data_IF_411752341861
#
_entry.id   IF_411752341861
#
_cell.length_a   1.000
_cell.length_b   1.000
_cell.length_c   1.000
_cell.angle_alpha   90.00
_cell.angle_beta   90.00
_cell.angle_gamma   90.00
#
_symmetry.space_group_name_H-M   'P 1'
#
loop_
_entity.id
_entity.type
_entity.pdbx_description
1 polymer ?
#
# COMPACT_ATOMS: atom_id res chain seq x y z
N UNK A 1 -74.21 17.57 -45.83
CA UNK A 1 -74.31 16.60 -44.38
C UNK A 1 -73.80 16.88 -43.64
N UNK A 2 -74.65 16.77 -42.32
CA UNK A 2 -74.09 16.95 -40.80
C UNK A 2 -72.69 16.90 -40.26
N UNK A 3 -72.42 17.61 -39.42
CA UNK A 3 -71.61 17.69 -37.75
C UNK A 3 -70.39 16.66 -38.26
N UNK A 4 -69.42 17.48 -37.78
CA UNK A 4 -69.08 17.83 -36.18
C UNK A 4 -68.18 18.69 -36.16
N UNK A 5 -68.48 19.45 -34.83
CA UNK A 5 -67.30 20.51 -33.79
C UNK A 5 -66.61 19.41 -33.05
N UNK A 6 -64.84 19.71 -32.85
CA UNK A 6 -64.47 19.63 -31.72
C UNK A 6 -63.42 20.64 -31.78
N UNK A 7 -63.96 21.45 -30.67
CA UNK A 7 -62.55 22.50 -29.72
C UNK A 7 -62.00 21.44 -28.77
N UNK A 8 -60.82 21.79 -29.36
CA UNK A 8 -59.64 21.42 -27.78
C UNK A 8 -58.42 21.76 -28.28
N UNK A 9 -58.23 22.81 -27.21
CA UNK A 9 -57.48 23.72 -26.29
C UNK A 9 -55.67 23.82 -26.79
N UNK A 10 -55.62 25.25 -27.79
CA UNK A 10 -54.33 25.70 -27.69
C UNK A 10 -53.62 25.78 -26.30
N UNK A 11 -52.59 24.47 -25.97
CA UNK A 11 -51.12 24.58 -25.34
C UNK A 11 -50.27 24.75 -26.49
N UNK A 12 -49.67 26.13 -26.98
CA UNK A 12 -48.32 26.41 -26.89
C UNK A 12 -47.56 26.90 -25.74
N UNK A 13 -46.91 26.12 -25.17
CA UNK A 13 -45.28 26.22 -24.16
C UNK A 13 -44.59 25.23 -23.90
N UNK A 14 -43.58 25.02 -24.12
CA UNK A 14 -42.14 25.31 -24.54
C UNK A 14 -41.22 24.49 -24.71
N UNK A 15 -40.21 24.55 -25.72
CA UNK A 15 -39.02 23.96 -25.74
C UNK A 15 -38.25 24.65 -24.69
N UNK A 16 -37.96 23.47 -23.97
CA UNK A 16 -36.24 23.60 -22.67
C UNK A 16 -36.29 22.07 -22.82
N UNK A 17 -35.35 21.95 -23.97
CA UNK A 17 -34.37 20.35 -23.60
C UNK A 17 -33.10 20.39 -22.81
N UNK A 18 -32.96 20.29 -21.28
CA UNK A 18 -32.24 20.73 -20.53
C UNK A 18 -31.42 19.81 -20.52
N UNK A 19 -30.29 19.91 -21.28
CA UNK A 19 -29.27 19.24 -21.49
C UNK A 19 -28.44 18.86 -19.97
N UNK A 20 -28.64 18.12 -19.37
CA UNK A 20 -27.96 17.99 -17.85
C UNK A 20 -26.60 17.65 -18.66
N UNK A 21 -25.47 18.99 -18.71
CA UNK A 21 -23.75 18.61 -18.34
C UNK A 21 -23.79 17.49 -17.15
N UNK A 22 -23.86 16.68 -17.12
CA UNK A 22 -23.04 15.84 -16.09
C UNK A 22 -21.63 16.09 -16.10
N UNK A 23 -21.32 17.51 -15.38
CA UNK A 23 -20.01 18.24 -14.41
C UNK A 23 -19.25 16.19 -13.82
N UNK A 24 -18.49 15.65 -14.48
CA UNK A 24 -18.44 14.62 -13.94
C UNK A 24 -17.13 15.15 -12.60
N UNK A 25 -17.57 15.62 -11.70
CA UNK A 25 -16.76 15.68 -10.65
C UNK A 25 -15.89 14.82 -10.23
N UNK A 26 -15.02 14.44 -10.56
CA UNK A 26 -14.00 13.35 -10.03
C UNK A 26 -13.73 13.70 -9.06
N UNK A 27 -14.60 12.81 -8.27
CA UNK A 27 -14.06 12.92 -6.75
C UNK A 27 -12.76 12.16 -6.40
N UNK A 28 -11.90 12.88 -5.13
CA UNK A 28 -10.87 12.56 -5.36
C UNK A 28 -10.83 10.85 -4.68
N UNK A 29 -10.10 10.29 -5.41
CA UNK A 29 -10.04 8.09 -5.38
C UNK A 29 -9.82 8.56 -3.24
N UNK A 30 -11.09 8.06 -2.59
CA UNK A 30 -11.33 7.71 -1.49
C UNK A 30 -10.49 6.42 -1.56
N UNK A 31 -9.75 6.77 -0.73
CA UNK A 31 -8.68 5.36 -0.15
C UNK A 31 -9.35 4.17 0.46
N UNK A 32 -9.84 4.19 0.13
CA UNK A 32 -10.98 3.04 0.82
C UNK A 32 -10.27 2.34 1.76
N UNK A 33 -10.27 2.81 2.81
CA UNK A 33 -10.26 2.16 4.55
C UNK A 33 -10.41 0.52 4.08
N UNK A 34 -9.65 -0.71 4.33
CA UNK A 34 -11.05 -1.84 4.33
C UNK A 34 -11.56 -2.07 5.35
N UNK A 35 -12.62 -2.41 5.13
CA UNK A 35 -13.83 -1.95 6.25
C UNK A 35 -13.85 -3.30 7.25
N UNK A 36 -12.51 -3.90 7.99
CA UNK A 36 -12.82 -4.76 8.86
C UNK A 36 -11.62 -4.37 10.33
N UNK A 37 -11.78 -4.58 11.33
CA UNK A 37 -10.79 -4.88 12.02
C UNK A 37 -10.16 -6.37 12.04
N UNK A 38 -8.98 -6.26 10.36
CA UNK A 38 -8.60 -7.30 10.56
C UNK A 38 -7.62 -7.79 11.85
N UNK A 39 -7.37 -8.45 12.53
CA UNK A 39 -6.56 -9.59 13.51
C UNK A 39 -4.86 -9.77 12.91
N UNK A 40 -4.39 -8.80 12.88
CA UNK A 40 -3.51 -9.29 12.30
C UNK A 40 -2.04 -10.28 13.25
N UNK A 41 -1.58 -10.68 12.14
CA UNK A 41 0.04 -11.44 13.26
C UNK A 41 0.90 -10.85 12.24
N UNK A 42 2.11 -10.20 13.52
CA UNK A 42 3.51 -10.13 12.93
C UNK A 42 4.79 -10.83 13.21
N UNK A 43 5.33 -11.08 12.04
CA UNK A 43 6.48 -12.28 12.02
C UNK A 43 7.57 -11.04 11.47
N UNK A 44 8.90 -11.98 12.23
CA UNK A 44 10.38 -11.20 11.85
C UNK A 44 11.54 -12.32 12.10
N UNK A 45 11.69 -12.96 10.67
CA UNK A 45 12.73 -13.42 10.55
C UNK A 45 14.33 -13.04 9.96
N UNK A 46 15.46 -13.33 11.04
CA UNK A 46 16.24 -12.57 10.43
C UNK A 46 17.29 -13.77 10.31
N UNK A 47 18.41 -13.82 9.41
CA UNK A 47 19.06 -15.05 9.41
C UNK A 47 20.47 -14.36 8.95
N UNK A 48 21.55 -14.81 8.84
CA UNK A 48 23.11 -14.47 8.15
C UNK A 48 22.87 -14.87 7.00
N UNK A 49 23.18 -13.49 6.11
CA UNK A 49 23.55 -13.69 4.66
C UNK A 49 24.10 -14.25 4.07
N UNK A 50 23.97 -15.09 3.22
CA UNK A 50 24.82 -15.62 2.19
C UNK A 50 25.89 -14.78 1.64
N UNK A 51 27.10 -15.06 1.86
CA UNK A 51 27.99 -14.77 0.87
C UNK A 51 28.48 -13.18 1.57
N UNK A 52 27.88 -12.93 2.45
CA UNK A 52 28.34 -11.42 3.35
C UNK A 52 28.47 -11.53 4.85
N UNK A 53 30.04 -12.02 5.01
CA UNK A 53 29.93 -12.09 6.78
C UNK A 53 30.01 -10.82 7.66
N UNK A 54 28.80 -11.35 8.43
CA UNK A 54 28.62 -10.56 9.58
C UNK A 54 26.65 -9.86 9.34
N UNK A 55 27.00 -9.88 8.15
CA UNK A 55 25.48 -9.15 7.64
C UNK A 55 23.98 -10.50 7.50
N UNK A 56 22.79 -9.52 7.67
CA UNK A 56 21.69 -10.36 7.82
C UNK A 56 20.80 -9.85 6.85
N UNK A 57 20.01 -10.65 6.26
CA UNK A 57 18.65 -10.74 5.50
C UNK A 57 17.35 -10.72 6.18
N UNK A 58 16.67 -9.99 6.12
CA UNK A 58 16.05 -9.73 6.96
C UNK A 58 14.15 -10.04 6.47
N UNK A 59 13.07 -10.90 6.80
CA UNK A 59 11.95 -10.95 6.50
C UNK A 59 11.08 -10.02 7.65
N UNK A 60 10.26 -9.09 7.14
CA UNK A 60 9.48 -8.69 8.10
C UNK A 60 8.01 -9.07 7.09
N UNK A 61 7.09 -9.47 8.08
CA UNK A 61 6.03 -10.48 7.42
C UNK A 61 4.56 -10.08 8.56
N UNK A 62 3.47 -9.43 8.00
CA UNK A 62 2.19 -9.01 8.41
C UNK A 62 0.89 -10.14 7.67
N UNK A 63 0.27 -10.69 8.13
CA UNK A 63 -0.55 -11.70 7.51
C UNK A 63 -2.41 -11.27 8.67
N UNK A 64 -2.99 -11.39 8.09
CA UNK A 64 -4.65 -11.92 8.73
C UNK A 64 -4.55 -12.95 9.57
N UNK A 65 -4.48 -13.14 10.69
CA UNK A 65 -4.55 -14.19 11.59
C UNK A 65 -5.84 -15.08 11.36
N UNK A 66 -6.74 -14.76 10.57
CA UNK A 66 -7.94 -15.84 10.49
C UNK A 66 -7.61 -15.97 8.90
N UNK A 67 -7.17 -15.25 8.22
CA UNK A 67 -6.64 -15.73 7.10
C UNK A 67 -5.21 -15.75 6.40
N UNK A 68 -4.07 -16.43 6.73
CA UNK A 68 -2.94 -16.63 6.35
C UNK A 68 -2.47 -16.75 4.79
N UNK A 69 -3.07 -16.66 4.25
CA UNK A 69 -3.23 -16.14 2.85
C UNK A 69 -3.14 -14.81 2.72
N UNK A 70 -3.92 -13.91 3.26
CA UNK A 70 -3.79 -13.05 2.95
C UNK A 70 -2.41 -12.26 4.11
N UNK A 71 -1.21 -11.72 3.23
CA UNK A 71 -0.14 -11.02 3.99
C UNK A 71 0.76 -9.89 2.92
N UNK A 72 1.21 -9.16 3.78
CA UNK A 72 2.12 -8.18 3.23
C UNK A 72 3.63 -8.48 4.02
N UNK A 73 4.70 -8.85 2.40
CA UNK A 73 5.79 -9.14 3.29
C UNK A 73 6.96 -8.39 2.51
N UNK A 74 8.49 -7.57 3.27
CA UNK A 74 9.51 -7.08 3.33
C UNK A 74 10.75 -7.79 3.72
N UNK A 75 11.47 -8.07 2.40
CA UNK A 75 12.72 -8.83 2.31
C UNK A 75 14.14 -8.07 2.06
N UNK A 76 14.45 -8.10 3.15
CA UNK A 76 15.92 -7.14 2.45
C UNK A 76 17.19 -8.31 2.54
N UNK A 77 17.60 -8.02 1.34
CA UNK A 77 19.15 -9.07 1.25
C UNK A 77 19.99 -8.27 1.32
N UNK A 78 20.54 -8.41 2.43
CA UNK A 78 22.05 -7.77 2.67
C UNK A 78 23.13 -7.86 1.65
N UNK A 79 23.88 -8.57 1.22
CA UNK A 79 24.84 -9.51 0.32
C UNK A 79 24.55 -8.61 -1.19
N UNK A 80 23.19 -7.88 -1.56
CA UNK A 80 22.65 -7.83 -2.57
C UNK A 80 21.86 -6.55 -2.54
N UNK A 81 21.67 -5.85 -1.15
CA UNK A 81 21.65 -5.02 -0.72
C UNK A 81 19.62 -4.47 -1.20
N UNK A 82 19.18 -5.41 -1.42
CA UNK A 82 18.07 -5.43 -2.26
C UNK A 82 16.68 -5.38 -1.58
N UNK A 83 16.41 -4.69 -1.54
CA UNK A 83 14.92 -4.98 -0.72
C UNK A 83 13.43 -5.38 -2.00
N UNK A 84 13.28 -6.56 -1.69
CA UNK A 84 11.58 -6.92 -1.96
C UNK A 84 10.68 -6.84 -1.27
N UNK A 85 9.29 -6.42 -2.22
CA UNK A 85 8.37 -6.47 -1.57
C UNK A 85 7.21 -6.61 -2.19
N UNK A 86 6.22 -7.34 -0.93
CA UNK A 86 4.84 -7.84 -2.06
C UNK A 86 3.90 -7.86 -1.02
N UNK A 87 2.44 -6.92 -1.41
CA UNK A 87 1.36 -7.06 -1.00
C UNK A 87 0.08 -7.72 -1.09
N UNK A 88 -0.26 -9.18 -0.89
CA UNK A 88 -1.15 -9.78 -1.48
C UNK A 88 -2.65 -9.79 -0.46
N UNK A 89 -2.44 -8.90 0.56
CA UNK A 89 -2.98 -8.93 2.25
C UNK A 89 -4.95 -8.17 2.10
N UNK A 90 -4.93 -8.06 1.12
CA UNK A 90 -5.94 -7.13 0.45
C UNK A 90 -6.67 -5.62 1.37
N UNK A 91 -5.43 -5.66 1.79
CA UNK A 91 -5.43 -3.93 2.29
C UNK A 91 -3.90 -3.04 1.55
N UNK A 92 -4.03 -2.26 1.71
CA UNK A 92 -2.80 -0.81 1.79
C UNK A 92 -2.13 -1.16 2.74
N UNK A 93 -0.85 -1.35 2.42
CA UNK A 93 0.39 -1.56 3.29
C UNK A 93 1.67 -0.46 3.18
N UNK A 94 1.80 0.22 4.81
CA UNK A 94 3.06 0.83 4.27
C UNK A 94 4.26 -0.06 4.71
N UNK A 95 5.15 0.25 3.53
CA UNK A 95 6.93 -0.13 4.01
C UNK A 95 7.77 0.61 3.83
N UNK A 96 8.52 0.71 4.86
CA UNK A 96 9.95 1.37 5.68
C UNK A 96 11.11 0.23 5.45
N UNK A 97 12.25 1.20 4.56
CA UNK A 97 13.55 0.79 5.33
C UNK A 97 14.65 1.62 5.88
N UNK A 98 15.04 1.66 6.82
CA UNK A 98 15.63 2.46 7.73
C UNK A 98 17.50 1.97 7.41
N UNK A 99 18.74 3.00 7.85
CA UNK A 99 20.02 2.74 8.27
C UNK A 99 20.64 3.40 9.13
N UNK A 100 20.96 3.41 10.24
CA UNK A 100 21.47 3.96 10.88
C UNK A 100 22.66 4.20 11.00
N UNK A 101 23.75 5.64 10.97
CA UNK A 101 25.17 5.85 11.06
C UNK A 101 26.10 4.96 11.52
N UNK A 102 27.05 4.50 11.09
CA UNK A 102 28.28 3.94 11.71
C UNK A 102 28.30 3.62 13.22
N UNK A 103 28.32 4.47 13.60
CA UNK A 103 28.04 4.16 15.45
C UNK A 103 26.57 3.53 15.38
N UNK A 104 25.39 3.58 14.72
CA UNK A 104 24.50 2.90 15.39
C UNK A 104 23.33 4.30 16.26
N UNK A 105 23.67 5.03 16.13
CA UNK A 105 23.20 6.20 17.03
C UNK A 105 22.22 7.09 16.52
N UNK A 106 21.43 7.04 14.95
CA UNK A 106 21.31 8.04 14.72
C UNK A 106 20.76 7.33 12.92
N UNK A 107 19.16 7.53 13.00
CA UNK A 107 18.72 7.55 11.75
C UNK A 107 19.73 8.26 10.68
N UNK A 108 20.55 7.53 9.47
CA UNK A 108 21.13 8.17 8.33
C UNK A 108 19.96 8.46 7.22
N UNK A 109 19.73 7.32 6.53
CA UNK A 109 18.39 7.14 5.73
C UNK A 109 17.00 6.86 6.02
N UNK A 110 16.18 7.31 5.24
CA UNK A 110 15.08 6.55 5.53
C UNK A 110 14.69 6.36 4.37
N UNK A 111 13.90 5.37 4.09
CA UNK A 111 13.00 4.93 2.58
C UNK A 111 11.27 4.76 2.88
N UNK A 112 10.52 5.56 1.97
CA UNK A 112 9.19 4.81 2.54
C UNK A 112 8.06 4.72 1.73
N UNK A 113 7.46 3.58 0.95
CA UNK A 113 6.52 3.68 0.22
C UNK A 113 4.93 2.74 0.73
N UNK A 114 4.45 3.55 0.41
CA UNK A 114 2.33 2.82 0.42
C UNK A 114 2.13 1.98 -0.62
N UNK A 115 1.39 1.02 -0.48
CA UNK A 115 1.40 0.08 -1.74
C UNK A 115 0.07 -0.69 -1.40
N UNK A 116 -1.27 -1.01 -2.30
CA UNK A 116 -2.20 -1.43 -2.47
C UNK A 116 -1.62 -3.08 -2.47
N UNK A 117 -3.03 -3.74 -1.97
CA UNK A 117 -2.39 -4.85 -2.21
C UNK A 117 -2.79 -5.30 -3.76
N UNK A 118 -2.30 -6.67 -4.26
CA UNK A 118 -2.11 -7.28 -5.64
C UNK A 118 -0.69 -6.61 -6.20
N UNK A 119 0.18 -5.81 -5.77
CA UNK A 119 1.60 -5.36 -6.14
C UNK A 119 2.67 -5.61 -5.44
N UNK A 120 3.67 -5.90 -6.42
CA UNK A 120 4.94 -5.70 -5.53
C UNK A 120 5.77 -5.08 -5.97
N UNK A 121 7.45 -4.58 -5.64
CA UNK A 121 8.44 -3.67 -6.26
C UNK A 121 9.64 -4.47 -5.55
N UNK A 122 10.66 -4.10 -6.63
CA UNK A 122 11.84 -4.30 -5.89
C UNK A 122 12.76 -2.86 -5.85
N UNK A 123 13.65 -3.01 -4.74
CA UNK A 123 14.05 -1.76 -4.99
C UNK A 123 15.82 -1.99 -4.19
N UNK A 124 16.89 -1.58 -4.85
CA UNK A 124 18.21 -1.58 -4.63
C UNK A 124 18.72 0.07 -3.86
N UNK A 125 19.59 -1.02 -2.87
CA UNK A 125 19.91 0.43 -2.18
C UNK A 125 21.58 0.44 -2.65
N UNK A 126 22.07 1.79 -1.84
CA UNK A 126 23.70 1.58 -1.40
C UNK A 126 23.75 1.51 -0.10
N UNK A 127 23.77 0.63 0.59
CA UNK A 127 24.23 1.18 1.96
C UNK A 127 26.01 1.01 2.56
N UNK A 128 26.40 1.47 2.90
CA UNK A 128 27.39 1.28 3.57
C UNK A 128 27.48 0.07 4.29
N UNK A 129 28.61 -0.83 4.11
CA UNK A 129 28.86 -2.09 5.23
C UNK A 129 28.99 -1.30 6.24
N UNK A 130 28.17 -2.66 7.32
CA UNK A 130 28.12 -2.71 8.96
C UNK A 130 27.29 -2.11 9.43
N UNK A 131 26.57 -1.46 8.54
CA UNK A 131 25.30 -0.21 9.06
C UNK A 131 24.12 -1.29 9.45
N UNK A 132 23.35 -0.60 11.10
CA UNK A 132 22.39 -1.15 11.43
C UNK A 132 21.13 -0.66 10.03
N UNK A 133 20.54 -1.98 9.74
CA UNK A 133 19.17 -1.04 8.78
C UNK A 133 18.24 -1.57 9.97
N UNK A 134 16.83 -1.22 8.96
CA UNK A 134 15.75 -1.46 9.93
C UNK A 134 14.62 -2.04 8.72
N UNK A 135 13.80 -3.05 9.01
CA UNK A 135 12.78 -3.23 8.55
C UNK A 135 11.74 -3.43 8.17
N UNK A 136 10.23 -2.66 7.81
CA UNK A 136 9.32 -2.88 8.45
C UNK A 136 8.03 -2.87 7.37
N UNK A 137 7.10 -3.45 7.99
CA UNK A 137 5.80 -3.67 6.97
C UNK A 137 4.73 -3.26 7.88
N UNK A 138 3.68 -2.09 7.76
CA UNK A 138 2.52 -1.84 8.81
C UNK A 138 1.45 -2.09 8.22
N UNK A 139 0.14 -1.90 9.07
CA UNK A 139 -1.16 -1.28 8.46
C UNK A 139 -1.12 -0.66 9.15
N UNK A 140 -2.34 0.69 8.03
CA UNK A 140 -2.78 1.92 8.18
C UNK A 140 -3.13 1.58 9.76
N UNK A 141 -3.82 0.73 10.35
CA UNK A 141 -4.21 0.57 11.79
C UNK A 141 -3.53 0.58 12.88
N UNK A 142 -1.93 0.71 12.23
CA UNK A 142 -1.07 0.37 13.21
C UNK A 142 -0.43 -0.95 13.55
N UNK A 143 -0.63 -1.88 13.39
CA UNK A 143 -0.22 -3.42 13.26
C UNK A 143 1.24 -3.44 12.33
N UNK A 144 2.17 -3.69 12.82
CA UNK A 144 3.48 -3.39 12.03
C UNK A 144 4.41 -4.57 12.71
N UNK A 145 5.11 -5.18 11.30
CA UNK A 145 6.26 -5.92 11.52
C UNK A 145 7.15 -5.48 11.51
N UNK A 146 8.32 -5.70 12.13
CA UNK A 146 9.22 -4.35 12.21
C UNK A 146 10.84 -6.03 13.03
N UNK A 147 12.08 -5.86 11.62
CA UNK A 147 12.90 -6.36 11.77
C UNK A 147 14.42 -5.08 12.15
N UNK A 148 14.86 -5.70 12.28
CA UNK A 148 16.56 -5.18 12.58
C UNK A 148 17.42 -5.99 12.27
N UNK A 149 18.76 -5.88 11.65
CA UNK A 149 19.73 -6.57 11.58
C UNK A 149 21.03 -5.75 11.02
N UNK A 150 22.45 -6.18 10.35
CA UNK A 150 23.09 -5.94 9.68
C UNK A 150 23.01 -5.85 8.23
N UNK A 151 23.32 -4.50 7.41
CA UNK A 151 23.55 -4.92 5.92
C UNK A 151 25.48 -4.58 6.20
#
# INVERSE_FOLDING_TARGET
>A
MQISRTKNFARAAGLAAATLAAVALAVPGNAQAAPVPAYWTVDCDKFPADGDPGAHDLTALIYRTNDPGKAAKATFKAATEKLSINNWSGAMMGYKLQWANASGTAIERTWELDMGSGNSKVVDFEIPEGRKVYVSVGTPGGSTAFCNGIA
#
